data_IF_588507665672
#
_entry.id   IF_588507665672
#
_cell.length_a   1.000
_cell.length_b   1.000
_cell.length_c   1.000
_cell.angle_alpha   90.00
_cell.angle_beta   90.00
_cell.angle_gamma   90.00
#
_symmetry.space_group_name_H-M   'P 1'
#
loop_
_entity.id
_entity.type
_entity.pdbx_description
1 polymer ?
#
# COMPACT_ATOMS: atom_id res chain seq x y z
N UNK A 1 -5.67 23.27 -25.03
CA UNK A 1 -5.90 21.80 -24.58
C UNK A 1 -5.47 20.54 -24.13
N UNK A 2 -5.28 20.58 -23.21
CA UNK A 2 -4.13 20.02 -22.30
C UNK A 2 -4.56 18.32 -22.00
N UNK A 3 -3.80 17.71 -22.65
CA UNK A 3 -4.10 15.84 -22.25
C UNK A 3 -4.58 15.57 -20.90
N UNK A 4 -5.93 15.63 -20.56
CA UNK A 4 -6.01 14.57 -18.87
C UNK A 4 -5.34 13.86 -18.67
N UNK A 5 -4.15 14.13 -17.60
CA UNK A 5 -3.46 12.85 -17.06
C UNK A 5 -4.38 12.34 -16.24
N UNK A 6 -4.22 10.86 -16.00
CA UNK A 6 -5.42 10.03 -15.33
C UNK A 6 -4.55 10.67 -13.96
N UNK A 7 -5.52 10.71 -12.82
CA UNK A 7 -5.39 11.18 -11.34
C UNK A 7 -4.84 10.35 -10.90
N UNK A 8 -3.72 10.60 -10.07
CA UNK A 8 -2.80 9.77 -9.65
C UNK A 8 -3.30 9.16 -7.85
N UNK A 9 -4.47 9.65 -7.66
CA UNK A 9 -5.67 9.12 -6.68
C UNK A 9 -6.02 7.85 -7.37
N UNK A 10 -6.72 8.02 -8.89
CA UNK A 10 -7.62 7.00 -9.06
C UNK A 10 -6.23 5.58 -9.43
N UNK A 11 -5.04 5.98 -10.17
CA UNK A 11 -4.02 4.83 -10.22
C UNK A 11 -4.14 3.93 -8.97
N UNK A 12 -4.08 4.65 -7.73
CA UNK A 12 -3.54 4.23 -6.63
C UNK A 12 -5.03 2.93 -5.90
N UNK A 13 -6.12 4.30 -5.99
CA UNK A 13 -7.34 3.39 -5.92
C UNK A 13 -7.39 2.14 -6.39
N UNK A 14 -7.43 2.32 -7.13
CA UNK A 14 -7.68 0.77 -8.25
C UNK A 14 -6.67 0.26 -7.88
N UNK A 15 -5.14 0.57 -7.87
CA UNK A 15 -3.73 -0.71 -7.42
C UNK A 15 -4.12 -1.58 -5.89
N UNK A 16 -4.71 -0.32 -4.55
CA UNK A 16 -5.46 -0.64 -3.56
C UNK A 16 -6.06 -1.49 -3.97
N UNK A 17 -7.48 -1.61 -4.52
CA UNK A 17 -8.90 -2.27 -4.19
C UNK A 17 -8.37 -3.59 -5.03
N UNK A 18 -7.61 -3.83 -5.79
CA UNK A 18 -6.70 -5.04 -6.43
C UNK A 18 -6.31 -5.87 -5.89
N UNK A 19 -5.14 -5.28 -4.74
CA UNK A 19 -4.76 -5.67 -3.67
C UNK A 19 -5.40 -6.60 -2.90
N UNK A 20 -6.61 -5.80 -1.94
CA UNK A 20 -7.31 -6.38 -1.12
C UNK A 20 -8.23 -7.29 -1.63
N UNK A 21 -8.95 -7.02 -2.83
CA UNK A 21 -9.70 -7.91 -4.14
C UNK A 21 -8.76 -9.30 -4.08
N UNK A 22 -7.64 -9.18 -4.01
CA UNK A 22 -6.46 -10.51 -4.16
C UNK A 22 -6.42 -11.02 -3.15
N UNK A 23 -6.50 -10.65 -1.63
CA UNK A 23 -6.24 -11.08 -0.68
C UNK A 23 -7.45 -12.12 -0.08
N UNK A 24 -8.75 -11.18 -0.29
CA UNK A 24 -10.03 -12.06 -0.08
C UNK A 24 -10.25 -13.18 -0.89
N UNK A 25 -9.90 -13.06 -2.25
CA UNK A 25 -9.60 -14.36 -3.14
C UNK A 25 -9.35 -15.54 -2.67
N UNK A 26 -7.91 -14.97 -1.94
CA UNK A 26 -7.06 -15.65 -1.29
C UNK A 26 -7.67 -16.32 -0.15
N UNK A 27 -7.82 -15.95 1.04
CA UNK A 27 -8.51 -16.46 1.73
C UNK A 27 -9.98 -17.19 1.99
N UNK A 28 -10.80 -16.83 0.74
CA UNK A 28 -11.87 -17.35 0.09
C UNK A 28 -10.72 -18.54 -0.40
N UNK A 29 -10.14 -19.25 -0.89
CA UNK A 29 -9.47 -20.17 -1.16
C UNK A 29 -9.29 -21.16 -0.16
N UNK A 30 -8.49 -20.88 0.71
CA UNK A 30 -7.98 -21.38 1.77
C UNK A 30 -8.90 -21.69 2.68
N UNK A 31 -10.19 -21.68 2.56
CA UNK A 31 -10.80 -21.96 3.65
C UNK A 31 -11.64 -22.61 2.89
N UNK A 32 -11.77 -23.30 1.75
CA UNK A 32 -12.44 -24.11 0.70
C UNK A 32 -14.32 -22.90 0.02
N UNK A 33 -14.45 -22.41 0.33
CA UNK A 33 -15.73 -21.01 0.41
C UNK A 33 -15.50 -20.98 -0.85
N UNK A 34 -16.83 -21.97 -1.19
CA UNK A 34 -17.59 -21.41 -2.43
C UNK A 34 -18.14 -19.83 -2.62
N UNK A 35 -17.94 -19.11 -3.87
CA UNK A 35 -18.19 -17.45 -4.16
C UNK A 35 -20.16 -17.89 -3.51
N UNK A 36 -20.75 -18.26 -3.27
CA UNK A 36 -22.16 -18.47 -3.34
C UNK A 36 -22.33 -18.12 -1.38
N UNK A 37 -21.13 -19.40 -1.20
CA UNK A 37 -21.21 -19.39 0.43
C UNK A 37 -20.71 -18.14 1.14
N UNK A 38 -19.64 -17.45 0.50
CA UNK A 38 -19.06 -16.48 0.93
C UNK A 38 -20.35 -15.08 1.01
N UNK A 39 -20.46 -14.82 -0.48
CA UNK A 39 -21.66 -13.80 -0.75
C UNK A 39 -23.20 -14.40 0.48
N UNK A 40 -23.03 -15.12 1.15
CA UNK A 40 -24.31 -15.43 1.71
C UNK A 40 -24.00 -14.87 3.16
N UNK A 41 -22.53 -15.62 3.25
CA UNK A 41 -22.25 -14.82 4.74
C UNK A 41 -22.06 -13.01 5.13
N UNK A 42 -21.35 -12.91 3.77
CA UNK A 42 -21.51 -11.33 3.55
C UNK A 42 -22.61 -10.82 3.85
N UNK A 43 -23.75 -11.20 3.32
CA UNK A 43 -25.00 -10.22 3.52
C UNK A 43 -25.24 -10.15 1.84
N UNK A 44 -24.36 -10.16 0.74
CA UNK A 44 -24.30 -9.58 -0.67
C UNK A 44 -24.39 -10.04 -1.30
N UNK A 45 -24.69 -10.49 -2.55
CA UNK A 45 -25.06 -10.79 -3.78
C UNK A 45 -23.59 -11.43 -4.34
N UNK A 46 -23.87 -12.42 -5.15
CA UNK A 46 -22.84 -13.22 -5.88
C UNK A 46 -22.01 -12.13 -6.59
N UNK A 47 -22.54 -11.56 -7.30
CA UNK A 47 -21.56 -10.25 -8.35
C UNK A 47 -21.15 -9.19 -7.46
N UNK A 48 -21.62 -8.41 -6.44
CA UNK A 48 -21.26 -7.74 -5.46
C UNK A 48 -19.95 -8.76 -4.78
N UNK A 49 -19.86 -9.69 -4.21
CA UNK A 49 -18.44 -10.22 -4.23
C UNK A 49 -17.77 -10.92 -5.21
N UNK A 50 -18.01 -11.18 -6.29
CA UNK A 50 -17.06 -11.17 -7.19
C UNK A 50 -16.79 -9.69 -7.55
N UNK A 51 -16.87 -8.93 -7.45
CA UNK A 51 -16.48 -7.34 -7.76
C UNK A 51 -15.65 -6.88 -6.65
N UNK A 52 -16.00 -7.00 -5.32
CA UNK A 52 -15.33 -7.37 -4.37
C UNK A 52 -13.73 -7.97 -4.49
N UNK A 53 -14.02 -9.35 -4.83
CA UNK A 53 -12.68 -9.99 -5.15
C UNK A 53 -12.57 -9.84 -6.38
N UNK A 54 -12.40 -9.14 -7.45
CA UNK A 54 -11.99 -8.78 -8.61
C UNK A 54 -11.31 -6.87 -8.43
N UNK A 55 -10.87 -6.11 -7.18
CA UNK A 55 -10.59 -5.66 -6.63
C UNK A 55 -11.66 -3.75 -7.83
N UNK A 56 -12.76 -4.20 -7.90
CA UNK A 56 -13.49 -2.95 -7.49
C UNK A 56 -13.62 -1.78 -6.99
N UNK A 57 -12.96 -0.43 -7.73
CA UNK A 57 -12.87 0.85 -6.34
C UNK A 57 -13.82 1.33 -6.29
N UNK A 58 -15.05 0.85 -6.84
CA UNK A 58 -16.03 1.48 -6.64
C UNK A 58 -17.34 0.90 -5.48
N UNK A 59 -16.66 -0.13 -4.96
CA UNK A 59 -16.88 -1.22 -3.95
C UNK A 59 -17.01 -0.42 -2.25
N UNK A 60 -18.05 0.00 -1.97
CA UNK A 60 -17.99 0.99 -0.49
C UNK A 60 -16.72 -0.01 0.49
N UNK A 61 -16.56 0.99 1.21
CA UNK A 61 -15.47 0.17 2.38
C UNK A 61 -16.49 -0.32 3.35
N UNK A 62 -17.96 -0.17 3.78
CA UNK A 62 -19.05 -0.63 4.80
C UNK A 62 -18.70 -2.80 3.68
N UNK A 63 -19.26 -2.49 2.59
CA UNK A 63 -19.28 -3.91 1.54
C UNK A 63 -18.07 -4.43 1.59
N UNK A 64 -17.04 -3.92 1.86
CA UNK A 64 -15.65 -4.46 1.76
C UNK A 64 -15.33 -5.00 3.31
N UNK A 65 -15.51 -4.48 3.92
CA UNK A 65 -15.45 -4.97 5.31
C UNK A 65 -16.51 -6.61 5.67
N UNK A 66 -17.75 -6.47 5.24
CA UNK A 66 -18.31 -7.53 5.12
C UNK A 66 -18.05 -8.62 4.31
N UNK A 67 -17.34 -8.22 3.59
CA UNK A 67 -17.11 -9.37 2.33
C UNK A 67 -15.83 -10.16 2.74
N UNK A 68 -14.86 -9.07 3.45
CA UNK A 68 -13.58 -9.72 4.17
C UNK A 68 -14.03 -10.58 5.71
N UNK A 69 -14.95 -10.18 6.77
CA UNK A 69 -15.14 -10.87 7.52
C UNK A 69 -15.87 -12.35 7.17
N UNK A 70 -16.87 -12.03 6.27
CA UNK A 70 -16.95 -13.47 5.51
C UNK A 70 -15.88 -14.45 5.03
N UNK A 71 -14.60 -14.11 4.87
CA UNK A 71 -13.84 -15.03 4.41
C UNK A 71 -12.76 -15.17 5.79
N UNK A 72 -13.22 -14.63 7.25
CA UNK A 72 -12.30 -14.48 8.36
C UNK A 72 -10.95 -13.37 8.21
N UNK A 73 -10.89 -12.24 7.13
CA UNK A 73 -10.05 -11.34 7.34
C UNK A 73 -10.64 -10.21 7.84
N UNK A 74 -9.93 -9.13 9.24
CA UNK A 74 -10.28 -8.14 9.16
C UNK A 74 -9.80 -6.96 7.88
N UNK A 75 -10.56 -6.12 7.48
CA UNK A 75 -10.23 -5.10 6.38
C UNK A 75 -10.06 -3.81 7.39
N UNK A 76 -8.96 -3.55 7.28
CA UNK A 76 -8.53 -2.29 8.14
C UNK A 76 -7.86 -1.03 7.24
N UNK A 77 -8.89 0.41 7.31
CA UNK A 77 -8.62 1.17 6.14
C UNK A 77 -7.51 2.19 7.11
N UNK A 78 -5.99 2.10 6.62
CA UNK A 78 -5.48 3.63 7.50
C UNK A 78 -5.13 4.03 6.62
N UNK A 79 -5.13 5.63 6.76
CA UNK A 79 -4.37 6.58 6.00
C UNK A 79 -2.86 6.94 6.51
N UNK A 80 -2.06 7.02 6.13
CA UNK A 80 -0.74 7.68 6.12
C UNK A 80 -0.09 8.87 5.63
N UNK A 81 0.23 9.84 6.28
CA UNK A 81 0.91 11.21 5.41
C UNK A 81 1.32 10.73 4.19
N UNK A 82 1.08 11.58 3.08
CA UNK A 82 1.29 10.68 1.66
C UNK A 82 2.46 11.11 1.08
N UNK A 83 2.79 10.41 0.47
CA UNK A 83 4.56 9.80 -0.17
C UNK A 83 5.74 10.63 0.97
N UNK A 84 6.03 9.32 1.49
CA UNK A 84 7.59 9.23 2.17
C UNK A 84 7.86 10.40 3.14
N UNK A 85 9.05 9.63 3.98
CA UNK A 85 9.42 10.82 4.96
C UNK A 85 10.01 12.12 4.21
N UNK A 86 9.29 12.74 3.88
CA UNK A 86 10.03 14.19 2.93
C UNK A 86 10.66 14.33 3.96
N UNK A 87 11.57 15.02 3.68
CA UNK A 87 12.75 16.46 4.81
C UNK A 87 11.59 17.10 4.79
N UNK A 88 10.78 17.30 6.21
CA UNK A 88 9.99 18.22 6.49
C UNK A 88 10.48 19.46 6.69
N UNK A 89 11.41 19.41 7.63
CA UNK A 89 11.85 20.02 8.85
C UNK A 89 13.56 20.47 8.12
N UNK A 90 13.42 21.56 7.90
CA UNK A 90 14.93 22.06 7.76
C UNK A 90 15.85 21.86 8.92
N UNK A 91 15.58 21.38 9.90
CA UNK A 91 16.71 20.62 10.76
C UNK A 91 17.14 19.62 10.71
N UNK A 92 15.87 18.62 10.13
CA UNK A 92 16.40 17.66 9.50
C UNK A 92 17.47 17.22 8.52
N UNK A 93 17.19 18.33 7.57
CA UNK A 93 17.90 18.61 6.58
C UNK A 93 19.45 19.02 6.93
N UNK A 94 19.34 19.94 7.74
CA UNK A 94 20.69 20.35 8.65
C UNK A 94 21.40 19.45 9.41
N UNK A 95 20.63 17.87 9.78
CA UNK A 95 21.43 17.12 10.77
C UNK A 95 21.95 15.83 9.07
N UNK A 96 21.42 16.18 8.34
CA UNK A 96 21.43 14.97 7.03
C UNK A 96 22.96 15.40 6.64
N UNK A 97 22.92 16.97 6.03
CA UNK A 97 24.41 17.71 5.55
C UNK A 97 25.53 17.44 6.70
N UNK A 98 25.07 17.50 8.13
CA UNK A 98 25.92 17.36 8.76
C UNK A 98 26.89 15.97 8.96
N UNK A 99 26.23 14.53 8.93
CA UNK A 99 26.36 13.26 8.33
C UNK A 99 26.90 12.92 7.22
N UNK A 100 26.44 13.47 5.96
CA UNK A 100 27.16 13.56 4.88
C UNK A 100 28.12 14.62 4.66
N UNK A 101 28.71 15.15 5.43
CA UNK A 101 29.62 16.08 5.46
C UNK A 101 31.19 14.96 6.48
N UNK A 102 30.64 14.20 7.45
CA UNK A 102 31.47 13.14 8.00
C UNK A 102 31.58 12.22 7.72
N UNK A 103 30.69 11.83 6.99
CA UNK A 103 30.97 10.54 6.16
C UNK A 103 31.89 9.75 5.26
N UNK A 104 32.65 9.34 5.22
CA UNK A 104 34.18 8.60 4.44
C UNK A 104 33.27 8.84 2.83
N UNK A 105 34.14 9.36 2.10
CA UNK A 105 34.05 10.30 1.01
C UNK A 105 33.62 9.03 -0.13
N UNK A 106 33.96 7.67 -0.01
CA UNK A 106 33.99 6.34 -0.46
C UNK A 106 32.46 5.84 -0.33
N UNK A 107 31.29 6.89 0.47
CA UNK A 107 30.07 6.27 1.18
C UNK A 107 29.32 7.48 -0.13
N UNK A 108 28.42 7.25 -0.67
CA UNK A 108 27.01 7.44 -1.44
C UNK A 108 25.99 7.44 -0.29
N UNK A 109 25.79 8.51 -0.50
CA UNK A 109 24.09 8.90 0.16
C UNK A 109 23.28 9.15 -0.55
N UNK A 110 22.11 8.52 -0.22
CA UNK A 110 20.72 8.34 -0.81
C UNK A 110 19.85 9.23 0.71
N UNK A 111 18.59 9.45 0.25
CA UNK A 111 17.94 10.08 0.62
C UNK A 111 16.26 9.54 0.38
N UNK A 112 15.61 9.37 1.32
CA UNK A 112 14.22 8.37 1.65
C UNK A 112 14.82 7.32 0.89
N UNK A 113 15.36 6.68 1.20
CA UNK A 113 15.71 5.12 0.98
C UNK A 113 14.60 4.33 1.41
N UNK A 114 13.85 3.08 0.25
CA UNK A 114 13.54 2.09 1.24
C UNK A 114 13.68 1.36 2.30
N UNK A 115 13.75 1.08 3.34
CA UNK A 115 13.84 0.23 4.17
C UNK A 115 12.97 -1.19 3.94
N UNK A 116 13.26 -2.33 4.14
CA UNK A 116 12.33 -3.13 4.13
C UNK A 116 11.70 -3.64 3.24
N UNK A 117 10.51 -4.74 3.76
CA UNK A 117 9.70 -5.74 2.31
C UNK A 117 8.21 -5.06 2.75
N UNK A 118 7.84 -4.58 3.69
CA UNK A 118 6.52 -3.66 4.39
C UNK A 118 6.25 -2.43 4.09
N UNK A 119 7.02 -1.85 3.66
CA UNK A 119 7.04 -0.45 3.16
C UNK A 119 8.02 0.87 4.21
N UNK A 120 8.76 -0.14 4.89
CA UNK A 120 9.53 0.84 5.57
C UNK A 120 10.24 1.92 5.11
N UNK A 121 10.83 2.82 5.58
CA UNK A 121 11.93 4.22 5.21
C UNK A 121 12.91 4.50 5.98
N UNK A 122 14.09 5.09 5.68
CA UNK A 122 15.08 5.37 6.33
C UNK A 122 15.19 6.95 5.47
N UNK A 123 15.41 7.85 6.32
CA UNK A 123 15.35 9.20 6.08
C UNK A 123 16.68 9.65 5.20
N UNK A 124 18.08 8.62 5.79
CA UNK A 124 19.05 8.96 4.87
C UNK A 124 19.90 7.24 4.71
N UNK A 125 20.02 6.44 4.04
CA UNK A 125 21.30 5.85 3.71
C UNK A 125 22.57 5.88 3.22
N UNK A 126 23.83 5.35 3.51
CA UNK A 126 24.92 6.16 3.23
C UNK A 126 25.21 4.05 3.14
N UNK A 127 25.67 4.14 1.39
CA UNK A 127 26.24 3.16 1.13
C UNK A 127 27.82 2.95 0.60
N UNK A 128 28.19 1.72 1.12
CA UNK A 128 29.55 1.38 0.56
C UNK A 128 29.80 1.84 -0.67
N UNK A 129 30.77 1.31 -1.31
CA UNK A 129 31.65 0.49 -2.32
C UNK A 129 31.05 -0.71 -2.61
N UNK A 130 30.77 -1.14 -2.08
CA UNK A 130 30.43 -2.77 -2.35
C UNK A 130 28.52 -3.00 -2.24
N UNK A 131 28.31 -2.24 -1.72
CA UNK A 131 26.56 -2.39 -1.54
C UNK A 131 25.34 -1.26 -1.94
N UNK A 132 25.98 -1.18 -3.65
CA UNK A 132 25.31 -0.54 -4.83
C UNK A 132 24.71 -2.19 -5.43
#
# INVERSE_FOLDING_TARGET
MTRGGRRPGARRARAQAESVGGEIRLARGEHALTLRHASRRAGVSPDTQRRGEAGDPGISITTLCAIGDAVGLDVVVRTYRGRGPSLRDSGQLGVIEIICGIAHSSWKAELEVRAGDHGEACDVGLFGPMEI
#
